data_IF_512591968932
#
_entry.id   IF_512591968932
#
_cell.length_a   1.000
_cell.length_b   1.000
_cell.length_c   1.000
_cell.angle_alpha   90.00
_cell.angle_beta   90.00
_cell.angle_gamma   90.00
#
_symmetry.space_group_name_H-M   'P 1'
#
loop_
_entity.id
_entity.type
_entity.pdbx_description
1 polymer ?
#
# COMPACT_ATOMS: atom_id res chain seq x y z
N UNK A 1 -23.74 -32.58 20.70
CA UNK A 1 -23.19 -32.06 18.82
C UNK A 1 -24.54 -32.80 18.07
N UNK A 2 -24.91 -31.76 17.09
CA UNK A 2 -25.73 -31.58 16.11
C UNK A 2 -25.33 -32.90 15.17
N UNK A 3 -26.49 -33.71 15.60
CA UNK A 3 -26.65 -34.93 14.81
C UNK A 3 -26.09 -34.78 12.92
N UNK A 4 -26.86 -33.49 12.76
CA UNK A 4 -26.10 -32.83 11.25
C UNK A 4 -25.06 -32.71 11.12
N UNK A 5 -24.61 -32.13 11.91
CA UNK A 5 -22.69 -31.77 11.67
C UNK A 5 -22.18 -33.62 11.75
N UNK A 6 -22.26 -33.77 12.43
CA UNK A 6 -22.08 -35.79 11.58
C UNK A 6 -22.25 -36.28 10.59
N UNK A 7 -23.41 -35.80 10.39
CA UNK A 7 -23.80 -36.92 9.11
C UNK A 7 -22.83 -35.64 7.71
N UNK A 8 -22.54 -34.50 8.28
CA UNK A 8 -21.85 -33.61 7.18
C UNK A 8 -20.25 -33.69 6.97
N UNK A 9 -19.52 -34.09 8.42
CA UNK A 9 -18.63 -34.86 8.40
C UNK A 9 -18.08 -36.00 7.75
N UNK A 10 -19.37 -37.18 7.89
CA UNK A 10 -19.28 -38.62 7.48
C UNK A 10 -18.71 -38.10 5.55
N UNK A 11 -19.45 -37.27 5.40
CA UNK A 11 -19.61 -37.15 3.44
C UNK A 11 -18.88 -35.96 3.07
N UNK A 12 -18.11 -35.22 3.93
CA UNK A 12 -17.11 -34.15 3.59
C UNK A 12 -15.87 -34.22 4.23
N UNK A 13 -14.96 -35.55 4.16
CA UNK A 13 -13.67 -35.10 5.26
C UNK A 13 -12.95 -33.96 5.33
N UNK A 14 -12.75 -33.41 4.26
CA UNK A 14 -12.35 -31.65 4.40
C UNK A 14 -12.80 -30.69 5.03
N UNK A 15 -14.16 -30.85 5.83
CA UNK A 15 -15.03 -30.24 6.36
C UNK A 15 -14.32 -29.97 8.19
N UNK A 16 -13.81 -31.05 8.26
CA UNK A 16 -13.02 -31.57 9.66
C UNK A 16 -12.29 -30.58 9.54
N UNK A 17 -11.26 -30.60 9.11
CA UNK A 17 -9.88 -29.27 8.84
C UNK A 17 -10.32 -28.06 8.90
N UNK A 18 -11.27 -27.90 7.72
CA UNK A 18 -12.00 -26.70 7.57
C UNK A 18 -12.62 -26.07 8.75
N UNK A 19 -13.30 -26.77 9.81
CA UNK A 19 -13.79 -26.13 11.22
C UNK A 19 -13.04 -26.14 12.15
N UNK A 20 -12.09 -26.58 11.68
CA UNK A 20 -10.83 -26.56 12.70
C UNK A 20 -10.05 -24.96 12.88
N UNK A 21 -9.76 -24.73 11.57
CA UNK A 21 -9.16 -23.70 10.98
C UNK A 21 -10.15 -22.08 10.63
N UNK A 22 -11.26 -23.00 11.25
CA UNK A 22 -12.40 -21.59 10.98
C UNK A 22 -12.46 -20.49 12.19
N UNK A 23 -11.44 -19.49 11.88
CA UNK A 23 -11.81 -18.53 12.84
C UNK A 23 -12.64 -17.75 12.96
N UNK A 24 -13.60 -17.86 11.86
CA UNK A 24 -15.35 -16.94 12.37
C UNK A 24 -16.16 -18.01 13.39
N UNK A 25 -15.89 -19.08 13.56
CA UNK A 25 -16.68 -19.73 14.53
C UNK A 25 -18.48 -19.88 14.09
N UNK A 26 -18.67 -19.88 13.03
CA UNK A 26 -19.92 -19.80 12.16
C UNK A 26 -20.09 -20.72 10.94
N UNK A 27 -18.83 -21.65 10.60
CA UNK A 27 -19.09 -22.49 9.80
C UNK A 27 -20.08 -23.40 9.95
N UNK A 28 -19.73 -23.77 11.06
CA UNK A 28 -20.58 -25.11 12.21
C UNK A 28 -22.12 -24.92 11.56
N UNK A 29 -22.57 -23.74 12.25
CA UNK A 29 -24.17 -23.14 12.40
C UNK A 29 -24.51 -23.24 10.62
N UNK A 30 -23.80 -22.42 9.79
CA UNK A 30 -23.92 -22.26 8.37
C UNK A 30 -23.80 -23.89 7.36
N UNK A 31 -23.24 -24.95 8.30
CA UNK A 31 -23.88 -26.42 7.43
C UNK A 31 -24.76 -26.89 7.79
N UNK A 32 -25.30 -26.73 9.08
CA UNK A 32 -26.45 -27.34 9.66
C UNK A 32 -27.33 -26.59 8.99
N UNK A 33 -27.22 -25.11 9.02
CA UNK A 33 -28.81 -24.86 8.63
C UNK A 33 -29.10 -24.73 7.05
N UNK A 34 -27.37 -24.96 6.69
CA UNK A 34 -27.94 -25.45 5.27
C UNK A 34 -28.71 -26.69 4.89
N UNK A 35 -27.91 -28.05 5.80
CA UNK A 35 -28.51 -29.34 5.86
C UNK A 35 -30.32 -29.09 6.32
N UNK A 36 -30.34 -28.45 6.93
CA UNK A 36 -31.95 -28.20 7.05
C UNK A 36 -32.63 -27.68 6.62
N UNK A 37 -31.79 -26.87 5.75
CA UNK A 37 -32.90 -25.84 4.71
C UNK A 37 -32.40 -27.01 3.30
N UNK A 38 -31.90 -27.98 2.67
CA UNK A 38 -32.29 -29.11 1.78
C UNK A 38 -32.66 -29.98 2.24
N UNK A 39 -33.25 -30.15 3.56
CA UNK A 39 -33.56 -31.51 4.16
C UNK A 39 -35.38 -31.19 4.35
N UNK A 40 -35.96 -29.63 4.06
CA UNK A 40 -37.04 -29.86 4.10
C UNK A 40 -38.65 -30.16 5.09
N UNK A 41 -38.25 -30.06 6.28
CA UNK A 41 -38.89 -31.15 6.87
C UNK A 41 -38.89 -32.21 6.96
N UNK A 42 -37.82 -33.32 6.49
CA UNK A 42 -38.03 -34.25 6.56
C UNK A 42 -37.26 -34.68 7.95
N UNK A 43 -37.44 -35.89 8.15
CA UNK A 43 -36.35 -36.55 9.46
C UNK A 43 -34.80 -36.82 9.16
N UNK A 44 -33.83 -36.49 9.94
CA UNK A 44 -32.56 -37.35 9.79
C UNK A 44 -32.46 -38.45 8.82
N UNK A 45 -33.12 -39.23 9.05
CA UNK A 45 -32.94 -40.30 8.75
C UNK A 45 -33.23 -40.81 7.84
N UNK A 46 -34.72 -40.18 7.22
CA UNK A 46 -34.85 -39.99 5.29
C UNK A 46 -33.97 -39.12 4.62
N UNK A 47 -33.50 -38.33 5.22
CA UNK A 47 -32.68 -37.59 4.38
C UNK A 47 -31.04 -38.70 4.45
N UNK A 48 -30.70 -39.04 4.95
CA UNK A 48 -29.25 -39.88 5.06
C UNK A 48 -29.65 -41.42 3.93
N UNK A 49 -31.06 -41.77 4.00
CA UNK A 49 -31.25 -42.68 2.89
C UNK A 49 -31.22 -41.83 1.46
N UNK A 50 -31.85 -41.09 1.32
CA UNK A 50 -31.84 -40.18 -0.29
C UNK A 50 -30.24 -40.24 -0.59
N UNK A 51 -29.64 -39.56 0.26
CA UNK A 51 -27.85 -39.47 -0.16
C UNK A 51 -27.59 -40.49 0.09
N UNK A 52 -27.62 -41.73 -0.01
CA UNK A 52 -27.61 -43.18 0.17
C UNK A 52 -28.05 -43.41 -1.51
N UNK A 53 -29.18 -43.38 -1.70
CA UNK A 53 -29.42 -43.89 -3.11
C UNK A 53 -29.50 -43.02 -4.12
N UNK A 54 -29.27 -41.57 -3.87
CA UNK A 54 -29.13 -40.53 -4.62
C UNK A 54 -27.79 -40.23 -4.54
N UNK A 55 -26.64 -40.94 -5.47
CA UNK A 55 -25.57 -40.52 -5.38
C UNK A 55 -24.76 -39.01 -6.65
N UNK A 56 -26.47 -38.33 -7.32
CA UNK A 56 -26.10 -36.92 -7.94
C UNK A 56 -26.22 -35.80 -6.88
N UNK A 57 -26.75 -36.32 -5.83
CA UNK A 57 -27.48 -35.38 -4.74
C UNK A 57 -26.12 -35.50 -3.62
N UNK A 58 -25.33 -36.15 -3.39
CA UNK A 58 -24.28 -36.13 -2.49
C UNK A 58 -22.94 -35.57 -3.09
N UNK A 59 -23.25 -35.53 -4.66
CA UNK A 59 -21.99 -34.69 -5.46
C UNK A 59 -22.25 -33.55 -5.13
N UNK A 60 -23.54 -32.91 -5.51
CA UNK A 60 -24.10 -31.44 -5.42
C UNK A 60 -23.51 -31.11 -4.09
N UNK A 61 -23.89 -31.78 -2.82
CA UNK A 61 -23.74 -31.57 -1.83
C UNK A 61 -22.58 -31.34 -1.55
N UNK A 62 -21.21 -32.13 -1.66
CA UNK A 62 -20.11 -32.01 -1.49
C UNK A 62 -19.66 -30.43 -2.76
N UNK A 63 -19.88 -30.50 -3.86
CA UNK A 63 -19.69 -29.03 -3.90
C UNK A 63 -19.96 -27.74 -3.50
N UNK A 64 -20.96 -27.81 -2.71
CA UNK A 64 -21.25 -26.36 -1.97
C UNK A 64 -21.19 -26.17 -1.36
N UNK A 65 -20.87 -27.14 -0.46
CA UNK A 65 -19.99 -27.36 1.07
C UNK A 65 -18.56 -27.00 0.63
N UNK A 66 -17.82 -27.71 0.00
CA UNK A 66 -16.70 -27.22 -0.64
C UNK A 66 -16.62 -25.90 -1.38
N UNK A 67 -17.69 -25.36 -1.99
CA UNK A 67 -17.41 -23.33 -2.33
C UNK A 67 -17.76 -22.99 -0.97
N UNK A 68 -18.85 -23.32 0.30
CA UNK A 68 -18.51 -22.51 1.28
C UNK A 68 -17.96 -22.59 2.23
N UNK A 69 -17.04 -23.47 2.21
CA UNK A 69 -15.37 -23.53 2.55
C UNK A 69 -14.25 -23.07 1.84
N UNK A 70 -14.43 -22.54 0.47
CA UNK A 70 -13.72 -21.70 0.17
C UNK A 70 -13.71 -20.44 0.51
N UNK A 71 -15.54 -20.11 0.37
CA UNK A 71 -15.60 -18.77 0.67
C UNK A 71 -15.76 -18.17 1.67
N UNK A 72 -15.55 -19.35 3.41
CA UNK A 72 -15.15 -18.71 4.46
C UNK A 72 -14.08 -19.41 4.92
N UNK A 73 -13.45 -20.07 4.39
CA UNK A 73 -12.34 -20.55 5.12
C UNK A 73 -10.97 -19.53 4.86
N UNK A 74 -9.78 -19.60 6.07
CA UNK A 74 -8.69 -18.88 5.68
C UNK A 74 -8.28 -19.60 3.95
N UNK A 75 -8.17 -18.75 2.64
CA UNK A 75 -7.41 -18.79 1.59
C UNK A 75 -6.10 -19.43 2.02
N UNK A 76 -6.13 -20.61 1.49
CA UNK A 76 -4.75 -21.88 1.49
C UNK A 76 -3.39 -20.50 1.53
N UNK A 77 -3.00 -20.70 2.33
CA UNK A 77 -1.75 -19.80 2.41
C UNK A 77 -0.41 -20.23 1.34
N UNK A 78 -0.77 -20.64 0.34
CA UNK A 78 0.26 -21.45 -0.40
C UNK A 78 -0.33 -20.64 -1.85
N UNK A 79 -0.96 -19.32 -1.87
CA UNK A 79 -0.66 -18.94 -3.20
C UNK A 79 0.50 -18.35 -3.00
N UNK A 80 1.24 -18.55 -4.29
CA UNK A 80 2.75 -17.88 -4.09
C UNK A 80 2.70 -16.80 -4.68
N UNK A 81 1.44 -16.07 -5.25
CA UNK A 81 1.33 -14.51 -5.10
C UNK A 81 0.78 -13.79 -3.97
N UNK A 82 0.75 -14.42 -2.46
CA UNK A 82 0.72 -13.53 -1.30
C UNK A 82 2.09 -13.88 -0.74
N UNK A 83 2.88 -14.93 -1.01
CA UNK A 83 3.96 -14.63 -0.64
C UNK A 83 4.76 -14.03 -1.40
N UNK A 84 4.42 -13.32 -2.65
CA UNK A 84 5.28 -12.88 -3.28
C UNK A 84 4.83 -11.27 -2.93
N UNK A 85 3.46 -11.12 -3.14
CA UNK A 85 2.93 -9.81 -2.42
C UNK A 85 3.66 -9.35 -1.21
N UNK A 86 4.17 -10.66 0.27
CA UNK A 86 4.51 -10.21 1.41
C UNK A 86 6.18 -9.90 1.17
N UNK A 87 6.71 -10.52 -0.53
CA UNK A 87 8.19 -10.77 -0.70
C UNK A 87 8.47 -9.06 -0.77
N UNK A 88 7.85 -8.47 -2.41
CA UNK A 88 7.39 -7.47 -2.73
C UNK A 88 7.48 -6.18 -1.55
N UNK A 89 6.68 -6.32 -0.89
CA UNK A 89 6.18 -5.39 0.34
C UNK A 89 7.84 -4.91 1.18
N UNK A 90 8.43 -6.16 2.22
CA UNK A 90 9.82 -6.51 2.24
C UNK A 90 11.09 -5.63 1.54
N UNK A 91 10.77 -5.94 0.37
CA UNK A 91 11.99 -5.18 -0.75
C UNK A 91 11.87 -3.83 -1.11
N UNK A 92 10.39 -3.23 -0.34
CA UNK A 92 10.03 -1.73 -0.16
C UNK A 92 10.22 -1.07 0.64
N UNK A 93 10.13 -2.09 1.59
CA UNK A 93 10.59 -1.33 3.50
C UNK A 93 12.19 -1.27 3.45
N UNK A 94 12.76 -2.28 2.94
CA UNK A 94 14.48 -2.23 2.76
C UNK A 94 14.57 -0.93 2.10
N UNK A 95 13.94 -0.70 0.99
CA UNK A 95 14.39 0.74 0.10
C UNK A 95 14.32 1.90 1.17
N UNK A 96 13.11 1.80 1.53
CA UNK A 96 12.47 3.27 2.51
C UNK A 96 13.48 3.16 3.80
N UNK A 97 13.61 2.08 4.34
CA UNK A 97 14.98 2.23 5.51
C UNK A 97 15.99 2.52 5.03
N UNK A 98 16.75 1.99 3.77
CA UNK A 98 17.84 2.64 3.30
C UNK A 98 17.87 4.24 3.04
N UNK A 99 16.74 4.40 2.18
CA UNK A 99 16.45 6.26 1.89
C UNK A 99 16.83 6.42 3.11
N UNK A 100 16.13 6.85 4.44
CA UNK A 100 15.88 6.93 5.21
C UNK A 100 17.32 6.99 6.57
N UNK A 101 18.15 6.11 6.09
CA UNK A 101 19.65 5.89 6.32
C UNK A 101 20.32 7.02 5.82
N UNK A 102 20.55 6.73 4.42
CA UNK A 102 20.94 7.74 3.63
C UNK A 102 20.58 9.12 4.08
N UNK A 103 19.71 9.86 3.97
CA UNK A 103 19.31 10.85 4.29
C UNK A 103 19.86 11.61 5.50
N UNK A 104 19.95 10.51 6.75
CA UNK A 104 19.75 10.53 8.27
C UNK A 104 21.47 10.81 8.00
N UNK A 105 21.86 10.32 7.13
CA UNK A 105 23.88 10.21 6.87
C UNK A 105 24.13 11.62 6.48
N UNK A 106 23.76 11.72 5.45
CA UNK A 106 23.57 13.06 4.77
C UNK A 106 23.47 14.26 5.36
N UNK A 107 22.61 14.20 6.86
CA UNK A 107 22.44 14.98 7.34
C UNK A 107 23.33 14.99 8.76
N UNK A 108 23.83 13.65 8.69
CA UNK A 108 24.64 13.58 10.14
C UNK A 108 26.29 13.99 9.42
N UNK A 109 26.85 13.92 8.04
CA UNK A 109 28.04 14.35 7.66
C UNK A 109 27.58 16.22 7.40
N UNK A 110 26.67 16.61 7.41
CA UNK A 110 26.45 18.25 7.35
C UNK A 110 26.22 19.17 8.49
N UNK A 111 26.22 18.28 9.68
CA UNK A 111 25.15 18.69 10.83
C UNK A 111 25.63 19.67 11.43
N UNK A 112 26.58 20.12 10.99
CA UNK A 112 27.84 21.73 11.48
C UNK A 112 26.62 22.85 10.58
N UNK A 113 26.47 22.50 9.57
CA UNK A 113 25.52 23.61 8.99
C UNK A 113 24.05 23.40 8.46
N UNK A 114 23.18 22.64 9.03
CA UNK A 114 21.93 21.94 8.93
C UNK A 114 20.93 22.98 9.16
N UNK A 115 21.10 23.78 10.37
CA UNK A 115 20.14 25.13 10.66
C UNK A 115 20.54 26.21 9.73
N UNK A 116 21.84 26.26 9.03
CA UNK A 116 21.94 27.53 8.14
C UNK A 116 20.88 27.69 7.15
N UNK A 117 20.12 26.50 6.57
CA UNK A 117 18.97 26.63 5.37
C UNK A 117 17.83 27.13 5.95
N UNK A 118 17.36 26.78 7.49
CA UNK A 118 15.93 27.60 7.87
C UNK A 118 16.41 28.70 8.78
N UNK A 119 17.34 28.90 9.20
CA UNK A 119 17.42 30.14 9.75
C UNK A 119 17.63 31.32 8.58
N UNK A 120 18.49 31.36 7.60
CA UNK A 120 18.72 32.02 6.22
C UNK A 120 16.78 32.14 5.96
N UNK A 121 16.72 31.26 5.44
CA UNK A 121 15.38 31.12 5.20
C UNK A 121 14.17 32.30 5.76
N UNK A 122 13.87 32.14 7.22
CA UNK A 122 13.25 32.63 7.89
C UNK A 122 13.82 33.78 8.30
N UNK A 123 14.89 34.42 8.15
CA UNK A 123 15.59 35.74 8.01
C UNK A 123 15.37 36.26 6.68
N UNK A 124 15.65 35.96 5.74
CA UNK A 124 14.76 36.87 4.57
C UNK A 124 13.45 36.87 4.29
N UNK A 125 12.43 35.83 4.59
CA UNK A 125 11.29 35.86 4.79
C UNK A 125 10.60 37.09 5.80
N UNK A 126 11.51 36.79 6.90
CA UNK A 126 11.10 38.07 8.13
C UNK A 126 11.67 39.36 7.86
N UNK A 127 12.38 39.63 6.97
CA UNK A 127 13.25 40.70 6.66
C UNK A 127 12.27 40.95 5.60
N UNK A 128 11.90 40.80 4.25
CA UNK A 128 11.05 41.13 3.65
C UNK A 128 9.26 41.34 4.25
N UNK A 129 8.92 40.34 5.09
CA UNK A 129 7.71 40.99 5.89
C UNK A 129 7.87 42.63 6.02
N UNK A 130 8.80 42.94 7.24
CA UNK A 130 9.47 43.57 7.78
C UNK A 130 8.97 45.22 6.56
N UNK A 131 9.89 44.63 5.46
CA UNK A 131 10.45 45.59 4.08
C UNK A 131 8.45 46.30 3.92
N UNK A 132 8.06 45.30 4.01
CA UNK A 132 6.69 45.12 3.14
C UNK A 132 5.87 45.96 4.26
N UNK A 133 6.33 45.69 5.69
CA UNK A 133 5.30 46.67 6.96
C UNK A 133 5.85 48.08 6.83
N UNK A 134 6.99 48.52 6.45
CA UNK A 134 7.45 49.48 6.15
C UNK A 134 7.07 50.46 5.32
N UNK A 135 6.95 49.55 3.84
CA UNK A 135 6.40 49.94 3.01
C UNK A 135 4.86 51.17 3.30
N UNK A 136 3.68 49.77 4.00
CA UNK A 136 2.42 50.20 4.05
C UNK A 136 2.17 51.14 5.06
N UNK A 137 3.02 51.05 6.05
CA UNK A 137 2.83 51.61 7.41
C UNK A 137 3.99 52.56 8.04
N UNK A 138 5.00 53.35 7.54
CA UNK A 138 6.05 53.83 7.71
C UNK A 138 6.29 55.05 6.70
N UNK A 139 6.33 56.06 7.04
CA UNK A 139 6.61 57.42 5.78
C UNK A 139 8.25 56.86 5.77
N UNK A 140 8.55 56.77 4.50
CA UNK A 140 9.87 56.93 4.09
C UNK A 140 10.15 58.00 3.52
N UNK A 141 11.55 59.04 4.26
CA UNK A 141 11.77 60.20 3.56
C UNK A 141 12.23 60.62 2.01
N UNK A 142 12.27 61.23 1.74
CA UNK A 142 12.01 61.45 0.11
C UNK A 142 13.67 60.69 -0.16
N UNK A 143 14.82 61.82 0.37
CA UNK A 143 15.85 61.21 0.19
C UNK A 143 16.35 60.13 0.05
N UNK A 144 15.55 59.29 1.43
CA UNK A 144 15.57 57.57 1.09
C UNK A 144 14.69 56.65 0.16
N UNK A 145 13.28 57.40 -0.59
CA UNK A 145 12.74 56.41 -1.11
C UNK A 145 13.47 55.72 -2.32
N UNK A 146 14.34 56.25 -2.85
CA UNK A 146 15.01 55.39 -4.23
C UNK A 146 16.00 54.67 -3.71
N UNK A 147 16.87 54.74 -2.39
CA UNK A 147 17.34 53.49 -1.82
C UNK A 147 16.92 52.39 -1.67
N UNK A 148 15.52 52.73 -0.98
CA UNK A 148 14.83 51.82 -0.01
C UNK A 148 13.93 50.73 -1.04
N UNK A 149 13.47 51.77 -2.04
CA UNK A 149 12.86 50.48 -3.30
C UNK A 149 13.60 49.60 -4.37
N UNK A 150 14.88 50.05 -4.28
CA UNK A 150 16.11 49.17 -4.56
C UNK A 150 16.35 48.36 -3.60
N UNK A 151 16.40 48.24 -2.47
CA UNK A 151 16.63 47.42 -0.85
C UNK A 151 15.46 46.47 -1.29
N UNK A 152 14.17 46.46 -1.58
CA UNK A 152 12.75 46.09 -1.72
C UNK A 152 12.73 45.54 -2.64
N UNK A 153 13.46 45.99 -3.84
CA UNK A 153 13.20 45.20 -5.67
C UNK A 153 14.04 43.87 -5.25
N UNK A 154 15.36 43.75 -4.48
CA UNK A 154 16.11 42.90 -3.96
C UNK A 154 16.23 41.73 -3.45
N UNK A 155 15.30 42.33 -2.23
CA UNK A 155 14.59 41.80 -1.06
C UNK A 155 13.68 40.64 -1.76
N UNK A 156 12.59 41.29 -3.05
CA UNK A 156 11.47 40.96 -3.38
C UNK A 156 12.28 39.32 -4.02
N UNK A 157 12.96 39.79 -4.97
CA UNK A 157 14.01 38.66 -5.85
C UNK A 157 14.57 37.67 -5.00
N UNK A 158 14.81 37.78 -3.69
CA UNK A 158 15.88 36.76 -3.06
C UNK A 158 14.59 36.06 -2.18
N UNK A 159 13.30 36.47 -1.55
CA UNK A 159 12.68 35.88 -1.45
C UNK A 159 11.46 35.23 -1.95
N UNK A 160 11.60 35.53 -3.41
CA UNK A 160 10.80 34.97 -4.36
C UNK A 160 12.12 33.17 -4.94
N UNK A 161 13.44 33.59 -4.65
CA UNK A 161 13.93 32.33 -4.68
C UNK A 161 13.92 31.47 -3.93
N UNK A 162 14.09 31.84 -2.39
CA UNK A 162 13.46 31.59 -0.89
C UNK A 162 12.90 30.46 -1.19
N UNK A 163 11.15 30.97 -1.83
CA UNK A 163 10.04 30.51 -2.05
C UNK A 163 10.28 29.17 -3.20
N UNK A 164 10.55 29.43 -4.43
CA UNK A 164 11.32 28.59 -5.27
C UNK A 164 12.10 27.76 -4.51
N UNK A 165 12.98 27.61 -3.83
CA UNK A 165 13.98 26.53 -3.20
C UNK A 165 12.96 25.76 -2.40
N UNK A 166 12.00 26.18 -1.72
CA UNK A 166 11.60 25.14 -1.19
C UNK A 166 10.07 24.67 -1.52
N UNK A 167 9.49 25.26 -2.17
CA UNK A 167 8.28 24.66 -2.95
C UNK A 167 8.80 23.93 -4.44
N UNK A 168 9.66 24.25 -5.11
CA UNK A 168 10.61 24.05 -6.14
C UNK A 168 11.33 22.12 -5.30
N UNK A 169 11.85 22.07 -4.50
CA UNK A 169 11.98 20.84 -3.92
C UNK A 169 10.97 20.05 -3.85
N UNK A 170 10.22 20.35 -3.63
CA UNK A 170 8.53 18.86 -3.70
C UNK A 170 8.77 18.54 -4.82
N UNK A 171 8.92 19.46 -6.21
CA UNK A 171 8.22 19.11 -7.24
C UNK A 171 9.55 18.45 -7.71
N UNK A 172 11.35 18.46 -7.65
CA UNK A 172 12.28 17.91 -8.12
C UNK A 172 12.05 16.20 -7.53
N UNK A 173 11.40 16.31 -6.03
CA UNK A 173 11.55 14.28 -6.08
C UNK A 173 10.79 13.61 -7.12
N UNK A 174 9.52 14.06 -7.36
CA UNK A 174 8.27 13.53 -8.05
C UNK A 174 9.19 13.38 -10.15
N UNK A 175 9.97 14.45 -10.38
CA UNK A 175 10.86 14.46 -11.23
C UNK A 175 11.25 13.13 -11.41
N UNK A 176 12.57 13.23 -10.13
CA UNK A 176 13.23 12.62 -10.14
C UNK A 176 12.75 11.09 -10.02
N UNK A 177 11.65 10.43 -9.44
CA UNK A 177 10.99 9.02 -9.12
C UNK A 177 10.73 9.15 -10.63
N UNK A 178 9.96 10.03 -11.33
CA UNK A 178 9.72 9.91 -12.81
C UNK A 178 10.66 9.27 -13.96
N UNK A 179 12.27 9.85 -13.77
CA UNK A 179 13.32 9.09 -14.64
C UNK A 179 14.06 8.38 -14.19
N UNK A 180 14.06 7.90 -13.39
CA UNK A 180 14.37 6.40 -12.26
C UNK A 180 13.28 5.61 -12.66
N UNK A 181 12.17 5.99 -13.17
CA UNK A 181 11.15 4.60 -13.45
C UNK A 181 11.27 4.49 -15.18
N UNK A 182 11.48 5.93 -15.59
CA UNK A 182 12.09 5.46 -16.90
C UNK A 182 13.00 4.96 -17.75
N UNK A 183 14.33 5.20 -16.52
CA UNK A 183 15.59 4.28 -16.59
C UNK A 183 15.26 2.89 -16.39
N UNK A 184 14.53 2.77 -15.01
CA UNK A 184 14.21 1.58 -14.69
C UNK A 184 13.32 0.36 -15.93
N UNK A 185 12.12 0.84 -16.59
CA UNK A 185 11.67 0.33 -18.35
C UNK A 185 12.85 0.34 -18.91
N UNK A 186 14.07 0.97 -18.89
CA UNK A 186 14.76 0.98 -20.33
C UNK A 186 15.83 0.35 -20.11
N UNK A 187 15.94 -0.28 -18.82
CA UNK A 187 16.82 -1.56 -18.75
C UNK A 187 16.35 -2.64 -18.19
N UNK A 188 15.12 -2.83 -18.10
CA UNK A 188 14.18 -4.04 -18.32
C UNK A 188 14.09 -4.27 -20.01
N UNK A 189 14.11 -3.29 -20.72
CA UNK A 189 13.62 -3.15 -21.91
C UNK A 189 15.02 -4.03 -22.33
N UNK A 190 16.11 -3.76 -21.77
CA UNK A 190 17.33 -3.70 -22.59
C UNK A 190 17.67 -5.08 -22.01
N UNK A 191 17.20 -5.68 -21.09
CA UNK A 191 17.81 -7.03 -20.46
C UNK A 191 17.12 -8.28 -21.32
N UNK A 192 15.61 -7.86 -21.83
CA UNK A 192 14.96 -8.41 -22.36
C UNK A 192 15.38 -9.06 -23.54
N UNK A 193 15.92 -7.99 -24.42
CA UNK A 193 16.65 -7.66 -25.72
C UNK A 193 17.84 -8.28 -25.96
N UNK A 194 18.53 -8.96 -24.39
CA UNK A 194 19.46 -9.52 -24.60
C UNK A 194 19.54 -11.11 -24.06
N UNK A 195 18.32 -11.17 -23.67
CA UNK A 195 17.96 -12.53 -23.11
C UNK A 195 17.37 -13.27 -24.38
N UNK A 196 16.61 -12.85 -25.48
CA UNK A 196 16.47 -13.48 -26.15
C UNK A 196 17.27 -13.35 -27.30
N UNK A 197 17.68 -12.70 -27.77
CA UNK A 197 19.85 -12.55 -28.11
C UNK A 197 20.51 -13.79 -28.03
N UNK A 198 20.49 -14.08 -26.32
CA UNK A 198 21.21 -15.72 -25.93
C UNK A 198 20.34 -16.83 -26.33
N UNK A 199 18.86 -17.03 -26.73
CA UNK A 199 17.93 -18.30 -27.12
C UNK A 199 18.26 -18.24 -28.60
N UNK A 200 18.01 -16.98 -29.16
CA UNK A 200 18.08 -17.56 -31.01
C UNK A 200 19.70 -17.92 -31.13
N UNK A 201 20.88 -18.20 -30.56
CA UNK A 201 21.99 -18.41 -30.56
C UNK A 201 22.58 -19.50 -30.23
N UNK A 202 21.88 -19.97 -30.48
CA UNK A 202 22.06 -21.57 -29.85
C UNK A 202 21.32 -22.67 -30.64
#
# INVERSE_FOLDING_TARGET
MDEWLVLAKTMVPSLEKALTDDRSGTLDADVVAFLKSASGKEALADVRDRFETDPALRERFVEQIGALIAKKGPAPVASDEVSEKLRRLDAEFDKLEQARRFYLEQQARNARHVWVNPVLSVGITGGFIVLVYMTAFVVIPEANSTVFNIILGAFSTAFATVIGFHFGSSVGSKDKDQDKRREAIEQASAGDAAAIARITAT
#
